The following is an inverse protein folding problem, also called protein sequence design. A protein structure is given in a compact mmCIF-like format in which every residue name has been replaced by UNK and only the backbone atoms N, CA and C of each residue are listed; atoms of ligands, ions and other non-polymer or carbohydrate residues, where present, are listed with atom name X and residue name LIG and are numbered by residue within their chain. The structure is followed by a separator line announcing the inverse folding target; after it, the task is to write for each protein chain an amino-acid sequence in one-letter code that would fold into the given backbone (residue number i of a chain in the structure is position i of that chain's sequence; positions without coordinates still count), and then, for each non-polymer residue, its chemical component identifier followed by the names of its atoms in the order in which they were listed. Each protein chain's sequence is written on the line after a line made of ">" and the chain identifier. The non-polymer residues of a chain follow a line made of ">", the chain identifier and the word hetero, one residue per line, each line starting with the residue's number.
data_IF_443077035856
#
_entry.id   IF_443077035856
#
_cell.length_a   1.000
_cell.length_b   1.000
_cell.length_c   1.000
_cell.angle_alpha   90.00
_cell.angle_beta   90.00
_cell.angle_gamma   90.00
#
_symmetry.space_group_name_H-M   'P 1'
#
loop_
_entity.id
_entity.type
_entity.pdbx_description
1 polymer ?
#
# COMPACT_ATOMS: atom_id res chain seq x y z
N UNK A 1 8.02 -13.86 7.32
CA UNK A 1 7.29 -13.83 5.84
C UNK A 1 7.82 -12.65 5.17
N UNK A 2 7.68 -12.60 3.38
CA UNK A 2 8.28 -11.74 3.05
C UNK A 2 7.47 -11.04 1.77
N UNK A 3 6.55 -10.80 2.32
CA UNK A 3 5.42 -9.64 1.37
C UNK A 3 5.77 -9.48 -0.02
N UNK A 4 7.59 -8.90 -0.13
CA UNK A 4 7.85 -8.58 -1.08
C UNK A 4 8.08 -9.14 -2.46
N UNK A 5 8.73 -10.57 -1.82
CA UNK A 5 8.79 -11.60 -2.48
C UNK A 5 7.07 -11.88 -3.63
N UNK A 6 6.09 -11.96 -2.91
CA UNK A 6 4.98 -12.18 -3.51
C UNK A 6 4.61 -11.12 -4.44
N UNK A 7 4.48 -9.63 -3.77
CA UNK A 7 4.12 -8.50 -4.50
C UNK A 7 5.21 -8.56 -6.24
N UNK A 8 6.56 -8.89 -5.71
CA UNK A 8 7.33 -9.18 -7.03
C UNK A 8 6.89 -10.66 -8.26
N UNK A 9 5.94 -11.32 -7.69
CA UNK A 9 5.73 -12.32 -8.78
C UNK A 9 4.87 -11.89 -9.02
N UNK A 10 3.48 -10.94 -8.31
CA UNK A 10 2.44 -10.79 -8.56
C UNK A 10 1.93 -9.45 -9.51
N UNK A 11 3.67 -8.70 -10.81
CA UNK A 11 3.42 -7.80 -10.79
C UNK A 11 3.45 -7.62 -12.76
N UNK A 12 3.02 -6.29 -13.06
CA UNK A 12 2.91 -5.89 -14.62
C UNK A 12 4.26 -6.79 -15.16
N UNK A 13 5.24 -6.79 -14.56
CA UNK A 13 6.79 -7.02 -15.24
C UNK A 13 6.57 -8.75 -15.91
N UNK A 14 5.97 -9.30 -14.37
CA UNK A 14 5.65 -10.85 -14.76
C UNK A 14 4.96 -11.09 -15.98
N UNK A 15 3.31 -10.35 -16.09
CA UNK A 15 1.93 -10.43 -16.44
C UNK A 15 2.92 -10.56 -18.11
N UNK A 16 3.79 -8.86 -18.64
CA UNK A 16 4.19 -8.69 -19.97
C UNK A 16 5.25 -9.47 -20.28
N UNK A 17 5.77 -10.43 -19.52
CA UNK A 17 6.68 -11.42 -19.70
C UNK A 17 6.10 -12.86 -20.03
N UNK A 18 4.98 -13.03 -19.63
CA UNK A 18 4.52 -14.82 -19.42
C UNK A 18 3.83 -13.72 -21.25
N UNK A 19 3.59 -13.22 -21.39
CA UNK A 19 2.72 -12.67 -22.74
C UNK A 19 3.70 -12.95 -23.89
N UNK A 20 4.62 -12.41 -23.66
CA UNK A 20 5.84 -12.42 -23.95
C UNK A 20 6.53 -14.04 -24.54
N UNK A 21 7.29 -14.69 -23.65
CA UNK A 21 7.74 -15.85 -23.90
C UNK A 21 6.69 -17.06 -24.32
N UNK A 22 5.05 -16.85 -23.92
CA UNK A 22 4.66 -18.12 -24.21
C UNK A 22 3.95 -17.59 -25.45
N UNK A 23 3.56 -19.20 -25.88
CA UNK A 23 2.83 -18.91 -27.22
C UNK A 23 1.33 -18.50 -27.06
N UNK A 24 0.87 -17.58 -28.01
CA UNK A 24 -1.06 -17.25 -27.94
C UNK A 24 -1.95 -17.81 -27.12
N UNK A 25 -2.39 -17.73 -26.14
CA UNK A 25 -3.54 -18.58 -25.17
C UNK A 25 -3.00 -19.25 -23.97
N UNK A 26 -1.29 -19.71 -24.08
CA UNK A 26 -1.12 -20.60 -22.80
C UNK A 26 -0.97 -19.89 -21.64
N UNK A 27 -0.17 -18.90 -21.58
CA UNK A 27 -0.01 -18.01 -20.33
C UNK A 27 -1.31 -16.77 -19.73
N UNK A 28 -2.21 -16.91 -21.19
CA UNK A 28 -2.96 -15.66 -21.01
C UNK A 28 -3.75 -15.32 -19.96
N UNK A 29 -4.31 -16.53 -19.36
CA UNK A 29 -5.13 -15.62 -17.87
C UNK A 29 -4.22 -15.88 -16.74
N UNK A 30 -2.66 -16.76 -16.99
CA UNK A 30 -2.44 -16.08 -15.47
C UNK A 30 -1.54 -15.27 -15.79
N UNK A 31 -1.16 -14.04 -17.03
CA UNK A 31 -0.66 -13.24 -17.05
C UNK A 31 -1.81 -12.17 -16.59
N UNK A 32 -3.42 -12.27 -16.81
CA UNK A 32 -4.39 -11.75 -17.14
C UNK A 32 -4.43 -11.19 -15.42
N UNK A 33 -4.21 -12.42 -14.43
CA UNK A 33 -4.35 -12.72 -12.84
C UNK A 33 -3.03 -11.72 -11.76
N UNK A 34 -1.82 -11.90 -12.76
CA UNK A 34 -0.51 -11.35 -12.62
C UNK A 34 -0.76 -9.58 -12.35
N UNK A 35 -1.65 -8.98 -14.01
CA UNK A 35 -1.99 -7.45 -13.97
C UNK A 35 -3.34 -7.38 -12.55
N UNK A 36 -4.03 -8.08 -12.91
CA UNK A 36 -5.53 -8.01 -11.68
C UNK A 36 -4.62 -7.74 -10.28
N UNK A 37 -4.16 -8.50 -10.01
CA UNK A 37 -3.42 -8.61 -9.12
C UNK A 37 -2.54 -7.45 -8.24
N UNK A 38 -1.55 -7.02 -9.25
CA UNK A 38 -0.49 -6.02 -9.40
C UNK A 38 -1.46 -3.89 -9.45
N UNK A 39 -2.53 -4.47 -9.89
CA UNK A 39 -3.22 -3.05 -10.63
C UNK A 39 -4.50 -3.14 -8.90
N UNK A 40 -4.19 -3.84 -8.39
CA UNK A 40 -5.36 -3.82 -7.27
C UNK A 40 -4.32 -3.30 -5.76
N UNK A 41 -3.22 -4.34 -6.01
CA UNK A 41 -2.22 -3.61 -4.82
C UNK A 41 -1.80 -2.48 -5.01
N UNK A 42 -1.44 -1.83 -6.01
CA UNK A 42 -1.11 -0.66 -6.78
C UNK A 42 -2.06 0.41 -5.67
N UNK A 43 -3.69 0.04 -6.33
CA UNK A 43 -4.96 1.36 -5.83
C UNK A 43 -4.53 0.92 -4.75
N UNK A 44 -4.36 -0.17 -3.85
CA UNK A 44 -4.54 -0.58 -2.21
C UNK A 44 -3.50 0.33 -1.66
N UNK A 45 -2.14 0.49 -1.93
CA UNK A 45 -1.02 0.66 -1.30
C UNK A 45 -0.78 2.60 -1.23
N UNK A 46 -2.03 3.12 -1.61
CA UNK A 46 -1.67 4.90 -1.44
C UNK A 46 -1.04 5.09 -0.33
N UNK A 47 -0.03 5.32 0.28
CA UNK A 47 0.89 5.65 1.89
C UNK A 47 1.39 6.65 1.38
N UNK A 48 1.94 7.77 -0.45
CA UNK A 48 2.56 8.71 -0.34
C UNK A 48 1.96 9.52 -1.64
N UNK A 49 2.19 10.96 -1.02
CA UNK A 49 1.41 12.16 -1.76
C UNK A 49 2.30 11.88 -3.60
N UNK A 50 3.62 11.67 -3.56
CA UNK A 50 4.78 12.22 -4.26
C UNK A 50 5.27 10.88 -4.91
N UNK A 51 4.74 9.46 -3.89
CA UNK A 51 5.52 8.42 -4.64
C UNK A 51 5.09 7.56 -6.08
N UNK A 52 3.99 8.24 -6.69
CA UNK A 52 3.47 7.81 -7.75
C UNK A 52 3.80 8.68 -8.68
N UNK A 53 4.43 9.97 -8.79
CA UNK A 53 5.66 10.74 -9.83
C UNK A 53 6.69 9.90 -9.79
N UNK A 54 7.63 9.78 -8.52
CA UNK A 54 8.59 8.97 -8.63
C UNK A 54 8.53 7.81 -9.33
N UNK A 55 7.16 6.40 -9.02
CA UNK A 55 7.34 5.60 -9.95
C UNK A 55 7.02 5.60 -11.39
N UNK A 56 6.22 6.44 -11.80
CA UNK A 56 5.08 6.79 -12.85
C UNK A 56 4.20 6.28 -12.73
N UNK A 57 3.24 5.99 -11.70
CA UNK A 57 1.84 4.81 -11.55
C UNK A 57 1.14 5.94 -10.76
N UNK A 58 0.62 6.28 -11.96
CA UNK A 58 -0.73 6.88 -11.33
C UNK A 58 -1.91 6.12 -10.47
N UNK A 59 -1.64 4.61 -10.55
CA UNK A 59 -2.68 3.85 -9.28
C UNK A 59 -2.29 4.02 -7.82
N UNK A 60 -0.85 4.22 -7.82
CA UNK A 60 -0.28 4.90 -6.39
C UNK A 60 -0.63 6.85 -6.14
N UNK A 61 -1.21 7.51 -6.62
CA UNK A 61 -1.80 8.53 -6.66
C UNK A 61 -2.47 8.62 -5.46
N UNK A 62 -2.93 9.87 -4.47
CA UNK A 62 -3.84 10.05 -3.18
C UNK A 62 -5.25 9.98 -3.67
N UNK A 63 -5.80 9.75 -3.30
CA UNK A 63 -7.52 9.66 -3.69
C UNK A 63 -8.14 11.27 -3.78
N UNK A 64 -8.46 11.33 -4.22
CA UNK A 64 -9.11 13.08 -4.26
C UNK A 64 -10.53 13.48 -4.36
N UNK A 65 -11.00 12.42 -5.69
CA UNK A 65 -12.11 12.61 -5.86
C UNK A 65 -12.96 11.23 -5.37
N UNK A 66 -14.34 11.14 -5.29
CA UNK A 66 -15.49 10.49 -4.97
C UNK A 66 -15.15 9.38 -6.55
N UNK A 67 -15.50 10.12 -7.44
CA UNK A 67 -15.49 9.60 -8.60
C UNK A 67 -13.97 8.67 -9.58
N UNK A 68 -13.22 8.63 -8.30
CA UNK A 68 -11.46 8.04 -8.93
C UNK A 68 -12.06 6.78 -9.69
N UNK A 69 -11.51 6.52 -11.37
CA UNK A 69 -11.39 5.77 -11.83
C UNK A 69 -10.95 4.55 -11.09
N UNK A 70 -9.73 4.73 -10.04
CA UNK A 70 -9.54 3.25 -9.54
C UNK A 70 -10.34 2.92 -9.35
N UNK A 71 -11.73 3.29 -8.54
CA UNK A 71 -12.81 2.70 -8.10
C UNK A 71 -13.50 1.72 -9.29
N UNK A 72 -13.64 1.81 -10.10
CA UNK A 72 -13.79 1.41 -11.04
C UNK A 72 -12.82 0.19 -11.81
N UNK A 73 -11.64 0.78 -11.71
CA UNK A 73 -10.84 -0.69 -11.81
C UNK A 73 -10.91 -1.53 -10.80
N UNK A 74 -11.08 -1.68 -8.91
CA UNK A 74 -11.28 -2.14 -8.14
C UNK A 74 -12.42 -2.72 -8.25
N UNK A 75 -13.67 -2.28 -8.54
CA UNK A 75 -15.13 -2.94 -8.67
C UNK A 75 -15.59 -3.33 -9.84
N UNK A 76 -15.25 -2.83 -10.52
CA UNK A 76 -15.81 -3.38 -11.90
C UNK A 76 -15.06 -4.13 -12.77
N UNK A 77 -13.88 -3.87 -12.48
CA UNK A 77 -12.64 -4.83 -13.30
C UNK A 77 -12.17 -6.18 -12.21
N UNK A 78 -11.42 -5.61 -11.32
CA UNK A 78 -10.69 -6.54 -10.42
C UNK A 78 -12.03 -8.01 -10.00
N UNK A 79 -12.91 -7.06 -9.10
CA UNK A 79 -14.08 -8.09 -8.64
C UNK A 79 -15.42 -8.61 -9.85
N UNK A 80 -15.03 -7.83 -10.56
CA UNK A 80 -15.76 -8.63 -11.78
C UNK A 80 -14.68 -9.96 -12.52
N UNK A 81 -13.74 -10.03 -12.37
CA UNK A 81 -12.64 -10.97 -12.61
C UNK A 81 -12.90 -11.99 -11.98
N UNK A 82 -12.76 -11.90 -10.84
CA UNK A 82 -12.60 -12.89 -9.53
C UNK A 82 -13.79 -13.86 -9.76
N UNK A 83 -15.15 -12.62 -9.49
CA UNK A 83 -16.50 -13.29 -10.09
C UNK A 83 -16.54 -13.84 -11.07
N UNK A 84 -16.13 -13.77 -12.04
CA UNK A 84 -16.25 -14.56 -13.44
C UNK A 84 -15.76 -15.95 -13.49
N UNK A 85 -14.49 -15.58 -12.49
CA UNK A 85 -13.02 -17.13 -12.53
C UNK A 85 -14.29 -18.16 -11.62
N UNK A 86 -14.87 -17.36 -10.10
CA UNK A 86 -15.67 -18.46 -9.52
C UNK A 86 -17.16 -18.44 -10.05
N UNK A 87 -17.44 -17.96 -10.92
CA UNK A 87 -18.66 -19.15 -12.11
C UNK A 87 -18.28 -19.78 -13.16
N UNK A 88 -17.01 -19.40 -13.42
CA UNK A 88 -16.47 -20.34 -14.28
C UNK A 88 -16.18 -21.52 -13.65
N UNK A 89 -15.50 -21.91 -12.63
CA UNK A 89 -15.77 -23.20 -11.95
C UNK A 89 -16.76 -23.71 -11.16
N UNK A 90 -17.83 -22.93 -11.02
CA UNK A 90 -19.02 -23.39 -10.58
C UNK A 90 -19.59 -24.40 -11.96
N UNK A 91 -19.99 -23.70 -12.99
CA UNK A 91 -20.10 -24.48 -14.29
C UNK A 91 -19.75 -25.61 -14.79
N UNK A 92 -18.44 -25.76 -13.77
CA UNK A 92 -17.47 -26.47 -14.80
C UNK A 92 -17.87 -27.67 -14.42
N UNK A 93 -18.08 -28.57 -15.32
CA UNK A 93 -17.76 -30.04 -15.52
C UNK A 93 -18.23 -31.03 -13.86
N UNK A 94 -18.31 -32.30 -14.13
CA UNK A 94 -18.33 -33.33 -12.75
C UNK A 94 -16.69 -33.54 -11.86
N UNK A 95 -16.59 -31.84 -11.66
CA UNK A 95 -16.11 -31.53 -10.41
C UNK A 95 -16.60 -31.67 -9.15
N UNK A 96 -15.97 -32.38 -7.94
CA UNK A 96 -16.82 -32.57 -6.59
C UNK A 96 -16.59 -31.11 -5.95
N UNK A 97 -17.17 -30.54 -5.09
CA UNK A 97 -17.06 -29.35 -4.41
C UNK A 97 -15.97 -28.93 -3.97
N UNK A 98 -15.18 -30.43 -3.24
CA UNK A 98 -13.69 -30.14 -3.06
C UNK A 98 -12.94 -30.04 -4.13
N UNK A 99 -13.05 -30.48 -5.15
CA UNK A 99 -12.14 -30.42 -6.32
C UNK A 99 -12.26 -28.62 -6.94
N UNK A 100 -13.33 -28.07 -6.80
CA UNK A 100 -13.83 -27.16 -7.14
C UNK A 100 -13.04 -25.87 -5.93
N UNK A 101 -13.14 -26.62 -5.24
CA UNK A 101 -12.63 -25.43 -3.58
C UNK A 101 -11.28 -25.32 -4.29
N UNK A 102 -10.70 -26.12 -4.61
CA UNK A 102 -8.97 -26.29 -4.73
C UNK A 102 -8.23 -25.27 -6.13
N UNK A 103 -9.66 -25.35 -6.70
CA UNK A 103 -9.07 -24.45 -8.29
C UNK A 103 -9.85 -23.02 -8.01
N UNK A 104 -10.19 -22.35 -7.02
CA UNK A 104 -10.31 -21.12 -6.64
C UNK A 104 -9.49 -20.48 -5.11
N UNK A 105 -9.72 -19.46 -5.16
CA UNK A 105 -8.69 -18.75 -3.52
C UNK A 105 -10.02 -19.58 -2.63
N UNK A 106 -9.23 -19.36 -1.97
CA UNK A 106 -10.09 -20.17 -0.47
C UNK A 106 -11.14 -19.00 -0.21
N UNK A 107 -12.34 -19.21 0.01
CA UNK A 107 -13.38 -18.50 0.85
C UNK A 107 -13.13 -16.95 1.65
N UNK A 108 -12.17 -17.73 2.54
CA UNK A 108 -11.90 -16.34 3.64
C UNK A 108 -10.87 -15.43 2.39
N UNK A 109 -10.24 -16.02 2.02
CA UNK A 109 -9.19 -14.95 0.75
C UNK A 109 -9.83 -14.26 0.29
N UNK A 110 -11.00 -14.71 -0.84
CA UNK A 110 -12.08 -14.21 -1.73
C UNK A 110 -13.03 -13.37 -0.85
N UNK A 111 -13.65 -13.48 0.44
CA UNK A 111 -14.40 -12.66 0.96
C UNK A 111 -13.88 -10.96 1.55
N UNK A 112 -12.44 -11.96 2.09
CA UNK A 112 -11.66 -10.51 2.17
C UNK A 112 -10.85 -9.35 1.50
N UNK A 113 -11.17 -10.04 0.16
CA UNK A 113 -11.30 -9.16 -1.29
C UNK A 113 -11.92 -8.27 -1.45
N UNK A 114 -13.31 -8.67 -1.31
CA UNK A 114 -14.15 -8.02 -1.60
C UNK A 114 -14.89 -7.27 -0.57
N UNK A 115 -14.02 -7.10 0.82
CA UNK A 115 -14.34 -6.57 1.51
C UNK A 115 -13.14 -5.32 1.77
N UNK A 116 -12.31 -5.62 1.61
CA UNK A 116 -11.06 -4.57 1.00
C UNK A 116 -11.88 -3.63 0.59
N UNK A 117 -11.89 -3.95 -1.21
CA UNK A 117 -12.25 -3.25 -1.78
C UNK A 117 -13.44 -2.05 -1.19
N UNK A 118 -14.69 -2.65 -0.60
CA UNK A 118 -15.76 -2.02 -0.05
C UNK A 118 -15.55 -0.84 0.89
N UNK A 119 -14.42 -1.33 2.04
CA UNK A 119 -14.35 -0.38 2.98
C UNK A 119 -13.52 0.52 2.48
N UNK A 120 -12.06 0.13 1.58
CA UNK A 120 -11.44 0.97 0.86
C UNK A 120 -12.24 2.79 0.15
N UNK A 121 -13.23 1.55 -0.86
CA UNK A 121 -14.03 3.05 -1.01
C UNK A 121 -14.96 3.80 -0.21
N UNK A 122 -15.50 2.66 0.81
CA UNK A 122 -15.89 3.81 2.05
C UNK A 122 -14.96 4.46 2.73
N UNK A 123 -14.04 4.67 3.24
CA UNK A 123 -12.88 5.45 4.55
C UNK A 123 -12.57 6.47 2.80
N UNK A 124 -11.92 6.15 1.76
CA UNK A 124 -11.84 7.10 1.02
C UNK A 124 -12.51 7.82 0.68
N UNK A 125 -13.82 7.91 0.64
CA UNK A 125 -15.10 8.75 0.49
C UNK A 125 -15.50 9.28 1.97
N UNK A 126 -15.58 8.69 2.60
CA UNK A 126 -16.14 9.80 3.90
C UNK A 126 -14.83 10.26 4.31
N UNK A 127 -13.70 10.01 4.00
CA UNK A 127 -12.45 10.88 4.87
C UNK A 127 -12.36 12.00 3.42
N UNK A 128 -13.22 12.56 2.82
CA UNK A 128 -12.80 13.21 1.90
C UNK A 128 -12.15 14.76 1.82
N UNK A 129 -11.81 15.02 3.04
CA UNK A 129 -10.88 15.84 3.64
C UNK A 129 -9.29 15.58 4.27
N UNK A 130 -9.21 14.00 4.68
CA UNK A 130 -7.77 13.57 5.09
C UNK A 130 -7.35 12.61 4.57
N UNK A 131 -6.79 13.36 3.56
CA UNK A 131 -5.47 12.32 2.81
C UNK A 131 -4.63 13.31 4.16
N UNK A 132 -4.72 12.93 5.20
CA UNK A 132 -3.40 12.88 6.08
C UNK A 132 -2.16 12.12 5.93
N UNK A 133 -1.48 12.20 5.10
CA UNK A 133 -0.05 11.54 4.99
C UNK A 133 0.37 12.06 6.49
N UNK A 134 0.26 10.78 7.53
CA UNK A 134 1.00 11.10 8.40
C UNK A 134 -0.58 10.32 9.62
N UNK A 135 -1.65 9.72 9.02
CA UNK A 135 -2.31 8.96 9.70
C UNK A 135 -1.65 7.87 9.90
N UNK A 136 -0.20 7.78 10.75
CA UNK A 136 0.23 6.22 11.20
C UNK A 136 -0.90 5.72 11.31
N UNK A 137 -1.25 4.63 10.81
CA UNK A 137 -1.67 3.20 11.13
C UNK A 137 -0.11 2.95 11.71
N UNK A 138 0.01 2.73 13.03
CA UNK A 138 1.59 2.20 13.57
C UNK A 138 1.24 0.81 12.67
N UNK A 139 2.15 0.59 12.08
CA UNK A 139 2.27 -0.39 11.41
C UNK A 139 2.84 -1.38 12.31
N UNK A 140 1.54 -2.27 12.79
CA UNK A 140 1.83 -3.31 14.19
C UNK A 140 2.85 -4.32 13.58
N UNK A 141 3.25 -4.39 12.68
CA UNK A 141 3.90 -5.29 11.95
C UNK A 141 5.77 -4.83 12.34
N UNK A 142 5.81 -3.45 12.34
CA UNK A 142 7.05 -3.04 12.02
C UNK A 142 7.33 -2.78 13.94
N UNK A 143 6.29 -2.00 14.41
CA UNK A 143 6.38 -1.68 15.85
C UNK A 143 7.02 -3.16 16.37
N UNK A 144 6.22 -4.25 16.37
CA UNK A 144 6.52 -5.66 16.83
C UNK A 144 8.01 -6.08 15.94
N UNK A 145 8.30 -5.19 15.15
CA UNK A 145 9.94 -5.79 14.67
C UNK A 145 10.83 -4.81 15.95
N UNK A 146 10.56 -3.54 15.85
CA UNK A 146 10.96 -2.45 17.26
C UNK A 146 11.09 -3.59 18.69
N UNK A 147 10.25 -4.22 18.68
CA UNK A 147 9.60 -5.08 19.85
C UNK A 147 11.14 -5.73 19.85
N UNK A 148 11.65 -6.67 19.28
CA UNK A 148 11.83 -7.95 18.72
C UNK A 148 13.25 -7.43 18.81
N UNK A 149 13.71 -6.26 18.36
CA UNK A 149 14.94 -5.63 18.06
C UNK A 149 15.43 -4.85 18.97
N UNK A 150 14.84 -4.82 20.40
CA UNK A 150 15.09 -4.17 21.73
C UNK A 150 16.12 -5.43 22.49
N UNK A 151 15.68 -6.88 21.89
CA UNK A 151 16.27 -8.21 22.73
C UNK A 151 17.56 -8.03 22.46
N UNK A 152 18.07 -7.99 21.28
CA UNK A 152 18.86 -8.39 20.37
C UNK A 152 19.45 -9.24 20.08
N UNK A 153 19.64 -10.45 20.79
CA UNK A 153 18.92 -12.31 20.41
C UNK A 153 18.29 -12.46 21.31
N UNK A 154 17.73 -12.33 21.63
CA UNK A 154 15.88 -12.62 22.62
C UNK A 154 15.22 -12.11 21.89
N UNK A 155 15.24 -12.86 20.63
CA UNK A 155 13.68 -12.85 19.58
C UNK A 155 12.28 -12.63 19.80
N UNK A 156 12.06 -13.70 21.07
CA UNK A 156 10.76 -13.88 21.81
C UNK A 156 10.81 -13.55 22.94
N UNK A 157 10.90 -12.03 23.72
CA UNK A 157 10.64 -11.21 24.50
C UNK A 157 9.50 -11.92 25.37
N UNK A 158 9.45 -12.57 26.69
CA UNK A 158 8.36 -12.72 27.64
C UNK A 158 7.30 -11.36 27.81
N UNK A 159 6.09 -11.49 27.99
CA UNK A 159 5.31 -10.84 28.47
C UNK A 159 5.49 -9.49 29.34
N UNK A 160 6.51 -9.90 30.34
CA UNK A 160 7.03 -8.76 31.46
C UNK A 160 8.51 -8.24 30.42
N UNK A 161 9.03 -8.54 29.55
CA UNK A 161 10.31 -8.52 28.61
C UNK A 161 9.33 -7.15 27.75
N UNK A 162 8.38 -7.62 27.44
CA UNK A 162 7.68 -6.74 26.32
C UNK A 162 7.09 -5.43 27.01
N UNK A 163 6.89 -5.43 28.30
CA UNK A 163 6.12 -4.24 28.91
C UNK A 163 7.32 -3.68 29.12
N UNK A 164 8.80 -4.30 29.47
CA UNK A 164 10.01 -2.88 29.76
C UNK A 164 10.20 -2.50 28.36
N UNK A 165 10.30 -3.12 26.77
CA UNK A 165 10.71 -2.95 25.72
C UNK A 165 9.61 -1.65 25.43
N UNK A 166 8.43 -1.82 25.91
CA UNK A 166 7.80 -0.73 25.65
C UNK A 166 7.61 0.54 26.14
N UNK A 167 8.03 0.58 27.56
CA UNK A 167 8.68 1.55 27.82
C UNK A 167 9.99 2.50 27.38
N UNK A 168 10.88 1.45 26.87
CA UNK A 168 11.51 1.88 26.61
C UNK A 168 11.41 2.43 24.60
N UNK A 169 10.89 1.93 23.90
CA UNK A 169 9.95 2.45 23.02
C UNK A 169 9.86 3.81 23.02
N UNK A 170 8.46 3.99 23.79
CA UNK A 170 7.70 5.24 24.41
C UNK A 170 8.83 6.03 24.32
N UNK A 171 10.30 5.84 25.71
CA UNK A 171 10.83 6.79 25.63
C UNK A 171 11.64 7.11 24.76
N UNK A 172 12.07 6.59 23.71
CA UNK A 172 12.73 6.91 22.55
C UNK A 172 12.09 7.41 21.28
N UNK A 173 10.66 7.81 21.55
CA UNK A 173 9.84 8.35 20.72
C UNK A 173 9.69 9.90 21.14
N UNK A 174 9.33 9.78 22.44
CA UNK A 174 9.53 11.38 23.35
C UNK A 174 10.25 12.06 22.77
N UNK A 175 11.90 11.16 23.06
CA UNK A 175 13.16 12.27 22.88
C UNK A 175 13.24 12.30 21.20
N UNK A 176 12.83 11.35 20.15
CA UNK A 176 13.22 12.27 19.35
C UNK A 176 11.99 13.22 19.05
N UNK A 177 10.93 13.76 19.24
CA UNK A 177 10.23 14.39 19.36
C UNK A 177 10.39 16.06 19.74
N UNK A 178 11.57 15.95 20.16
CA UNK A 178 11.94 17.23 20.95
C UNK A 178 13.69 17.42 20.66
N UNK A 179 13.86 16.92 19.33
CA UNK A 179 14.73 17.66 18.20
C UNK A 179 14.56 19.08 17.74
N UNK A 180 14.78 19.97 18.30
CA UNK A 180 14.04 21.25 18.20
C UNK A 180 14.39 21.59 16.51
N UNK A 181 12.62 21.98 16.00
CA UNK A 181 12.72 22.34 14.31
C UNK A 181 12.63 24.26 14.85
N UNK A 182 13.79 24.40 15.63
CA UNK A 182 13.78 26.20 15.75
C UNK A 182 14.79 26.51 15.00
N UNK A 183 15.13 26.22 13.74
CA UNK A 183 16.50 27.05 12.72
C UNK A 183 15.86 26.72 11.20
N UNK A 184 15.25 26.50 10.88
CA UNK A 184 14.12 26.65 9.72
C UNK A 184 13.19 27.86 8.96
N UNK A 185 12.31 28.26 10.24
CA UNK A 185 11.55 28.91 9.93
C UNK A 185 11.55 30.19 10.32
N UNK A 186 12.56 31.00 11.18
CA UNK A 186 13.00 32.38 11.46
C UNK A 186 13.24 32.94 10.52
N UNK A 187 13.98 33.08 9.39
CA UNK A 187 14.40 33.37 8.17
C UNK A 187 13.53 34.49 7.12
N UNK A 188 12.49 33.87 7.34
CA UNK A 188 11.67 33.94 6.28
C UNK A 188 10.63 34.89 6.81
N UNK A 189 10.75 35.40 7.87
CA UNK A 189 9.38 36.33 8.59
C UNK A 189 10.12 38.00 8.84
N UNK A 190 11.25 37.80 8.72
CA UNK A 190 11.76 39.47 8.97
C UNK A 190 12.65 39.50 7.36
N UNK A 191 11.04 40.40 7.19
CA UNK A 191 10.75 41.06 5.98
C UNK A 191 12.05 42.65 5.80
N UNK A 192 13.52 42.06 5.91
CA UNK A 192 14.51 43.32 5.25
C UNK A 192 15.24 43.47 3.87
N UNK A 193 14.00 43.81 3.06
CA UNK A 193 14.64 43.95 1.57
C UNK A 193 16.05 44.99 1.81
N UNK A 194 16.90 44.74 1.51
CA UNK A 194 18.36 44.93 1.39
C UNK A 194 18.22 45.74 0.21
N UNK A 195 18.10 46.93 -0.04
CA UNK A 195 17.98 48.09 -0.93
C UNK A 195 19.67 48.85 -0.97
N UNK A 196 20.27 48.00 -1.84
CA UNK A 196 21.57 48.85 -1.82
C UNK A 196 21.31 48.67 -3.06
N UNK A 197 21.16 49.97 -3.50
CA UNK A 197 21.24 50.75 -5.01
C UNK A 197 22.88 51.67 -4.64
N UNK A 198 23.61 51.37 -5.51
CA UNK A 198 24.99 52.70 -4.99
C UNK A 198 24.20 53.61 -6.07
N UNK A 199 24.68 55.00 -5.06
CA UNK A 199 24.62 56.20 -6.56
C UNK A 199 25.91 56.34 -7.11
N UNK A 200 25.88 56.10 -8.51
CA UNK A 200 27.28 56.62 -9.45
C UNK A 200 27.36 58.23 -8.94
N UNK A 201 27.87 59.21 -8.90
CA UNK A 201 28.51 60.14 -8.54
C UNK A 201 29.79 60.37 -9.95
N UNK A 202 29.44 61.56 -10.44
CA UNK A 202 30.26 62.07 -11.71
C UNK A 202 31.72 62.01 -11.90
#
# INVERSE_FOLDING_TARGET
>A
MKVSFAVQVLSNTVAEALKRHYLSGEASETAKFCQMMNDFFDCMNVHSTSEHQRKRNPRLAPYQHIDDSRFDCLNNKFLQYLTSWKSSIDSRGPFSDDDKGRMFLSVQTFTGLKMMVFVERRIRVCAHRAFLPGVEEYDVEEYFGYQRAQGRRNDNPTAVAFGYNDLKIATLRDVAHHTPLKEMFLDDISGKRSKNKKPTKK
#
